data_IF_426489755066
#
_entry.id   IF_426489755066
#
_cell.length_a   1.000
_cell.length_b   1.000
_cell.length_c   1.000
_cell.angle_alpha   90.00
_cell.angle_beta   90.00
_cell.angle_gamma   90.00
#
_symmetry.space_group_name_H-M   'P 1'
#
loop_
_entity.id
_entity.type
_entity.pdbx_description
1 polymer ?
#
# COMPACT_ATOMS: atom_id res chain seq x y z
N UNK A 1 6.43 -4.38 2.83
CA UNK A 1 7.61 -4.61 3.18
C UNK A 1 7.63 -3.39 4.68
N UNK A 2 7.77 -2.59 4.12
CA UNK A 2 8.06 -1.17 5.01
C UNK A 2 7.01 -0.99 6.10
N UNK A 3 5.69 -1.16 5.91
CA UNK A 3 4.53 -1.16 6.23
C UNK A 3 4.45 -2.02 7.66
N UNK A 4 4.78 -3.50 7.08
CA UNK A 4 5.34 -5.10 7.94
C UNK A 4 6.13 -4.54 9.03
N UNK A 5 6.72 -3.51 8.89
CA UNK A 5 7.96 -3.64 9.63
C UNK A 5 7.93 -2.24 10.93
N UNK A 6 6.70 -1.85 10.34
CA UNK A 6 6.10 -0.46 11.36
C UNK A 6 4.98 -1.14 12.63
N UNK A 7 4.97 -2.71 12.84
CA UNK A 7 3.69 -2.57 13.55
C UNK A 7 4.86 -3.70 14.45
N UNK A 8 6.17 -3.85 13.94
CA UNK A 8 6.95 -4.80 14.88
C UNK A 8 7.33 -3.57 16.00
N UNK A 9 7.97 -4.33 17.45
CA UNK A 9 8.87 -3.53 18.13
C UNK A 9 10.03 -3.23 17.64
N UNK A 10 10.47 -2.51 18.30
CA UNK A 10 11.95 -1.68 17.50
C UNK A 10 12.82 -3.26 17.80
N UNK A 11 12.86 -3.90 19.35
CA UNK A 11 13.55 -4.80 19.14
C UNK A 11 13.08 -6.22 18.07
N UNK A 12 11.87 -6.20 17.64
CA UNK A 12 11.28 -7.55 16.80
C UNK A 12 11.52 -7.01 15.58
N UNK A 13 11.87 -5.56 15.20
CA UNK A 13 12.21 -5.07 13.88
C UNK A 13 13.94 -5.24 13.69
N UNK A 14 14.07 -5.06 14.45
CA UNK A 14 16.31 -5.47 14.28
C UNK A 14 16.66 -6.47 14.10
N UNK A 15 15.57 -7.15 14.83
CA UNK A 15 16.33 -8.86 14.61
C UNK A 15 15.81 -9.23 13.37
N UNK A 16 14.81 -9.17 13.32
CA UNK A 16 13.97 -9.96 11.76
C UNK A 16 14.32 -9.34 10.79
N UNK A 17 14.97 -7.68 10.86
CA UNK A 17 16.00 -7.42 9.34
C UNK A 17 17.60 -8.00 9.39
N UNK A 18 17.77 -8.01 10.42
CA UNK A 18 19.11 -8.47 10.44
C UNK A 18 19.45 -10.35 10.16
N UNK A 19 18.45 -11.09 11.09
CA UNK A 19 18.13 -12.35 10.63
C UNK A 19 17.84 -12.56 9.12
N UNK A 20 16.46 -12.00 9.06
CA UNK A 20 15.40 -12.84 7.67
C UNK A 20 16.04 -11.62 6.15
N UNK A 21 16.44 -11.17 6.18
CA UNK A 21 17.21 -10.06 5.41
C UNK A 21 18.74 -9.97 5.07
N UNK A 22 19.53 -10.21 6.22
CA UNK A 22 20.99 -10.06 6.07
C UNK A 22 21.44 -11.02 6.05
N UNK A 23 20.93 -12.33 6.98
CA UNK A 23 21.24 -13.49 7.19
C UNK A 23 22.44 -13.92 8.22
N UNK A 24 22.68 -12.53 9.69
CA UNK A 24 23.27 -12.46 10.60
C UNK A 24 23.24 -13.69 11.20
N UNK A 25 23.89 -14.03 12.22
CA UNK A 25 23.97 -15.31 12.83
C UNK A 25 23.39 -14.93 14.17
N UNK A 26 22.16 -15.50 15.10
CA UNK A 26 21.95 -15.20 16.44
C UNK A 26 22.71 -14.93 17.41
N UNK A 27 23.90 -15.41 17.40
CA UNK A 27 25.34 -15.07 18.24
C UNK A 27 25.49 -13.56 17.75
N UNK A 28 25.91 -12.88 16.43
CA UNK A 28 26.29 -12.32 16.03
C UNK A 28 25.03 -11.09 16.31
N UNK A 29 23.73 -11.40 16.43
CA UNK A 29 23.00 -10.47 16.37
C UNK A 29 22.80 -10.08 17.91
N UNK A 30 22.76 -11.15 18.67
CA UNK A 30 22.90 -11.16 20.35
C UNK A 30 23.83 -10.08 21.16
N UNK A 31 25.26 -10.07 20.19
CA UNK A 31 26.23 -9.19 20.35
C UNK A 31 25.66 -7.63 20.30
N UNK A 32 25.31 -7.93 18.80
CA UNK A 32 24.56 -6.01 18.61
C UNK A 32 23.85 -5.93 19.14
N UNK A 33 22.88 -6.81 19.53
CA UNK A 33 21.67 -5.92 20.13
C UNK A 33 21.55 -5.90 21.68
N UNK A 34 22.43 -6.36 22.38
CA UNK A 34 23.07 -6.04 23.65
C UNK A 34 22.23 -7.23 24.68
N UNK A 35 21.46 -8.63 23.93
CA UNK A 35 20.65 -9.80 24.62
C UNK A 35 21.50 -11.16 24.30
N UNK A 36 20.85 -12.01 25.14
CA UNK A 36 21.74 -12.98 24.98
C UNK A 36 20.81 -13.82 23.99
N UNK A 37 21.50 -15.15 23.01
CA UNK A 37 21.00 -15.54 21.70
C UNK A 37 19.63 -16.13 22.03
N UNK A 38 19.71 -16.91 23.24
CA UNK A 38 17.99 -17.68 23.39
C UNK A 38 16.61 -16.27 23.62
N UNK A 39 17.53 -15.36 23.99
CA UNK A 39 16.38 -14.04 23.91
C UNK A 39 16.17 -13.91 22.48
N UNK A 40 17.19 -13.78 21.66
CA UNK A 40 17.50 -13.10 19.87
C UNK A 40 16.73 -14.48 19.56
N UNK A 41 16.73 -15.42 19.56
CA UNK A 41 15.73 -16.37 19.13
C UNK A 41 13.81 -16.55 19.05
N UNK A 42 13.83 -16.30 20.17
CA UNK A 42 12.70 -15.73 20.76
C UNK A 42 11.89 -14.88 20.09
N UNK A 43 12.44 -13.41 19.93
CA UNK A 43 12.54 -12.49 19.58
C UNK A 43 12.00 -12.75 18.28
N UNK A 44 13.15 -13.59 17.30
CA UNK A 44 12.75 -13.50 15.56
C UNK A 44 11.68 -14.49 15.77
N UNK A 45 11.18 -15.70 16.07
CA UNK A 45 10.24 -16.17 16.12
C UNK A 45 8.76 -15.49 16.58
N UNK A 46 8.94 -14.80 17.69
CA UNK A 46 7.82 -14.15 17.52
C UNK A 46 7.76 -12.84 16.54
N UNK A 47 8.64 -11.88 15.68
CA UNK A 47 8.96 -11.22 14.50
C UNK A 47 8.47 -12.12 13.63
N UNK A 48 8.82 -13.03 13.30
CA UNK A 48 8.05 -13.97 12.44
C UNK A 48 6.67 -14.41 12.29
N UNK A 49 6.15 -14.63 13.89
CA UNK A 49 4.75 -15.19 13.99
C UNK A 49 3.79 -13.75 13.30
N UNK A 50 4.40 -12.60 13.99
CA UNK A 50 3.76 -10.78 13.64
C UNK A 50 3.55 -10.58 12.42
N UNK A 51 4.55 -11.04 11.50
CA UNK A 51 4.67 -10.75 10.06
C UNK A 51 3.63 -12.18 9.36
N UNK A 52 3.80 -13.04 9.70
CA UNK A 52 3.17 -14.02 9.42
C UNK A 52 1.90 -13.61 9.27
N UNK A 53 1.09 -13.65 10.67
CA UNK A 53 -0.08 -13.70 11.02
C UNK A 53 -0.94 -12.10 10.17
N UNK A 54 -0.16 -11.13 9.54
CA UNK A 54 -0.64 -9.69 9.01
C UNK A 54 0.24 -10.67 7.47
N UNK A 55 0.88 -11.39 7.13
CA UNK A 55 1.29 -11.94 5.62
C UNK A 55 -0.25 -12.97 4.85
N UNK A 56 -1.01 -13.12 6.31
CA UNK A 56 -2.34 -13.85 5.42
C UNK A 56 -3.56 -12.60 5.01
N UNK A 57 -3.44 -11.59 5.34
CA UNK A 57 -4.03 -10.25 4.52
C UNK A 57 -3.51 -9.62 3.55
N UNK A 58 -2.05 -10.59 3.38
CA UNK A 58 -1.41 -10.07 2.10
C UNK A 58 -1.08 -11.29 1.48
N UNK A 59 -1.94 -12.29 1.20
CA UNK A 59 -2.13 -13.33 0.50
C UNK A 59 -2.31 -12.58 -1.70
N UNK A 60 -1.63 -13.21 -2.24
CA UNK A 60 -1.29 -12.67 -3.66
C UNK A 60 -2.92 -13.21 -3.72
N UNK A 61 -3.90 -12.63 -4.13
CA UNK A 61 -5.02 -12.18 -4.84
C UNK A 61 -4.63 -12.47 -6.19
N UNK A 62 -5.80 -13.73 -6.71
CA UNK A 62 -5.26 -14.50 -8.41
C UNK A 62 -5.06 -12.99 -8.94
N UNK A 63 -4.17 -12.77 -9.68
CA UNK A 63 -4.10 -11.61 -10.89
C UNK A 63 -5.09 -11.11 -11.24
N UNK A 64 -5.93 -12.61 -11.98
CA UNK A 64 -6.78 -12.75 -12.64
C UNK A 64 -8.59 -12.07 -12.60
N UNK A 65 -8.08 -11.80 -10.57
CA UNK A 65 -9.86 -11.48 -9.75
C UNK A 65 -8.95 -9.64 -9.77
N UNK A 66 -7.48 -9.95 -9.25
CA UNK A 66 -7.06 -8.58 -9.07
C UNK A 66 -7.46 -7.56 -10.27
N UNK A 67 -6.96 -7.99 -11.28
CA UNK A 67 -7.22 -7.16 -12.67
C UNK A 67 -8.64 -6.55 -12.76
N UNK A 68 -9.70 -8.03 -12.55
CA UNK A 68 -10.86 -7.46 -12.74
C UNK A 68 -11.63 -6.88 -11.72
N UNK A 69 -11.34 -6.68 -10.62
CA UNK A 69 -11.74 -5.59 -9.77
C UNK A 69 -11.20 -4.33 -9.90
N UNK A 70 -10.32 -4.18 -10.21
CA UNK A 70 -9.44 -2.92 -10.57
C UNK A 70 -9.95 -2.16 -11.78
N UNK A 71 -10.60 -3.11 -12.65
CA UNK A 71 -11.40 -2.29 -13.78
C UNK A 71 -12.66 -1.90 -13.69
N UNK A 72 -13.68 -3.00 -12.84
CA UNK A 72 -15.07 -2.81 -12.58
C UNK A 72 -14.64 -1.37 -11.57
N UNK A 73 -13.59 -1.27 -10.77
CA UNK A 73 -13.08 0.20 -10.08
C UNK A 73 -13.28 1.30 -11.08
N UNK A 74 -12.67 1.52 -11.97
CA UNK A 74 -12.10 2.31 -12.45
C UNK A 74 -13.30 2.70 -13.44
N UNK A 75 -14.45 1.42 -13.53
CA UNK A 75 -15.14 1.83 -14.59
C UNK A 75 -16.59 2.31 -13.69
N UNK A 76 -16.57 1.88 -12.27
CA UNK A 76 -17.85 2.42 -11.77
C UNK A 76 -17.06 3.74 -10.90
N UNK A 77 -15.95 4.26 -10.91
CA UNK A 77 -15.60 5.69 -10.46
C UNK A 77 -15.59 6.68 -11.71
N UNK A 78 -15.11 6.28 -12.96
CA UNK A 78 -15.44 7.09 -13.96
C UNK A 78 -17.05 7.45 -14.15
N UNK A 79 -17.83 6.35 -14.24
CA UNK A 79 -19.44 6.36 -14.45
C UNK A 79 -20.05 7.41 -12.78
N UNK A 80 -19.24 7.35 -12.03
CA UNK A 80 -19.91 8.09 -10.71
C UNK A 80 -21.00 7.09 -10.41
N UNK A 81 -20.72 5.45 -9.92
CA UNK A 81 -22.00 4.45 -9.95
C UNK A 81 -21.56 4.21 -8.11
N UNK A 82 -22.11 4.62 -7.91
CA UNK A 82 -22.33 4.47 -6.16
C UNK A 82 -22.31 3.40 -5.45
N UNK A 83 -22.99 2.82 -6.32
CA UNK A 83 -23.47 1.33 -5.66
C UNK A 83 -22.24 0.21 -5.78
N UNK A 84 -22.15 0.33 -7.32
CA UNK A 84 -20.85 -0.70 -7.85
C UNK A 84 -19.81 -0.58 -6.85
N UNK A 85 -19.09 0.64 -6.79
CA UNK A 85 -18.42 0.88 -5.67
C UNK A 85 -18.48 0.18 -4.01
N UNK A 86 -20.21 0.58 -4.05
CA UNK A 86 -19.39 0.19 -2.43
C UNK A 86 -19.98 -1.35 -2.57
N UNK A 87 -20.44 -2.12 -3.71
CA UNK A 87 -19.96 -3.55 -3.81
C UNK A 87 -18.80 -4.03 -3.45
N UNK A 88 -17.75 -3.15 -4.18
CA UNK A 88 -16.53 -3.52 -4.48
C UNK A 88 -15.63 -3.63 -3.05
N UNK A 89 -15.88 -2.09 -2.04
CA UNK A 89 -15.24 -1.68 -0.69
C UNK A 89 -15.39 -2.61 0.44
N UNK A 90 -14.49 -3.28 1.17
CA UNK A 90 -15.13 -3.78 2.47
C UNK A 90 -15.56 -2.67 3.50
N UNK A 91 -16.51 -3.23 4.27
CA UNK A 91 -17.36 -2.00 5.12
C UNK A 91 -16.51 -1.32 5.93
N UNK A 92 -15.23 -1.55 6.48
CA UNK A 92 -14.45 -0.74 7.20
C UNK A 92 -13.18 -0.43 6.33
N UNK A 93 -13.33 -0.07 4.84
CA UNK A 93 -12.62 0.69 3.81
C UNK A 93 -11.65 1.30 4.40
N UNK A 94 -10.35 1.50 4.28
CA UNK A 94 -9.96 2.53 4.86
C UNK A 94 -8.98 3.38 3.17
N UNK A 95 -9.18 4.75 3.44
CA UNK A 95 -7.97 5.67 2.62
C UNK A 95 -7.38 6.37 2.78
N UNK A 96 -5.56 6.39 2.65
CA UNK A 96 -4.58 7.10 3.34
C UNK A 96 -3.68 7.92 2.35
N UNK A 97 -3.63 9.10 2.59
CA UNK A 97 -2.57 9.68 1.57
C UNK A 97 -1.28 10.17 2.37
N UNK A 98 -0.11 10.04 1.23
CA UNK A 98 0.94 10.51 1.60
C UNK A 98 1.35 11.81 0.53
N UNK A 99 0.99 12.73 1.09
CA UNK A 99 1.70 13.87 0.51
C UNK A 99 2.93 14.58 1.17
N UNK A 100 3.42 14.10 2.10
CA UNK A 100 4.74 14.78 2.54
C UNK A 100 4.48 16.26 2.80
N UNK A 101 3.32 16.92 2.98
CA UNK A 101 3.31 18.04 3.30
C UNK A 101 3.15 19.40 2.34
N UNK A 102 3.57 18.35 0.99
CA UNK A 102 3.89 19.11 -0.34
C UNK A 102 3.12 19.22 -1.06
N UNK A 103 1.92 18.52 -1.00
CA UNK A 103 0.71 18.75 -2.01
C UNK A 103 -0.68 18.66 -1.48
N UNK A 104 -1.69 19.06 -2.13
CA UNK A 104 -3.31 18.69 -1.75
C UNK A 104 -3.63 16.98 -1.03
N UNK A 105 -3.98 17.08 -0.06
CA UNK A 105 -3.96 16.05 0.64
C UNK A 105 -5.12 15.28 1.46
N UNK A 106 -5.88 14.51 2.01
CA UNK A 106 -6.41 14.38 2.52
C UNK A 106 -5.39 13.99 4.13
N UNK A 107 -5.66 15.12 5.28
CA UNK A 107 -4.63 14.69 5.72
C UNK A 107 -4.87 13.90 7.25
N UNK A 108 -5.93 13.24 6.86
CA UNK A 108 -6.95 12.15 8.13
C UNK A 108 -7.00 11.18 7.48
N UNK A 109 -6.73 10.02 7.68
CA UNK A 109 -7.53 8.81 6.63
C UNK A 109 -9.08 8.74 6.87
N UNK A 110 -9.61 8.49 5.91
CA UNK A 110 -10.91 7.97 5.58
C UNK A 110 -11.39 6.47 6.14
N UNK A 111 -12.18 6.59 6.83
CA UNK A 111 -12.38 4.99 7.23
C UNK A 111 -14.30 5.12 6.99
N UNK A 112 -14.33 3.96 6.10
CA UNK A 112 -15.77 3.13 5.94
C UNK A 112 -16.23 3.51 4.82
N UNK A 113 -16.61 2.16 3.82
CA UNK A 113 -16.87 2.27 2.67
C UNK A 113 -17.77 3.34 2.20
N UNK A 114 -18.76 3.88 2.53
CA UNK A 114 -19.68 4.64 1.99
C UNK A 114 -18.63 6.38 2.22
N UNK A 115 -18.42 6.56 3.02
CA UNK A 115 -17.08 8.03 3.37
C UNK A 115 -16.29 7.74 2.19
N UNK A 116 -15.12 6.50 1.56
CA UNK A 116 -14.39 6.32 0.53
C UNK A 116 -14.83 6.17 -0.28
N UNK A 117 -16.11 5.66 -0.92
CA UNK A 117 -16.45 5.95 -1.72
C UNK A 117 -17.05 7.39 -2.61
N UNK A 118 -17.56 8.15 -1.83
CA UNK A 118 -18.01 9.26 -1.78
C UNK A 118 -16.33 9.91 -2.21
N UNK A 119 -15.53 10.47 -1.36
CA UNK A 119 -13.91 10.50 -1.54
C UNK A 119 -13.76 10.38 -2.73
N UNK A 120 -13.61 8.85 -3.55
CA UNK A 120 -13.22 8.70 -4.64
C UNK A 120 -14.13 9.05 -5.68
N UNK A 121 -15.38 9.23 -5.80
CA UNK A 121 -16.56 10.25 -6.83
C UNK A 121 -15.88 11.05 -6.66
N UNK A 122 -15.79 12.08 -5.44
CA UNK A 122 -15.42 13.25 -5.49
C UNK A 122 -13.95 13.60 -6.49
N UNK A 123 -13.50 12.76 -6.04
CA UNK A 123 -12.14 12.60 -6.82
C UNK A 123 -11.94 12.79 -8.40
N UNK A 124 -12.52 11.64 -8.78
CA UNK A 124 -12.67 11.35 -10.59
C UNK A 124 -13.36 12.76 -11.15
N UNK A 125 -14.78 13.11 -10.43
CA UNK A 125 -15.16 14.05 -10.95
C UNK A 125 -14.42 14.97 -11.17
N UNK A 126 -13.11 15.67 -10.00
CA UNK A 126 -12.69 16.85 -10.04
C UNK A 126 -11.73 16.37 -11.33
N UNK A 127 -10.71 15.28 -11.82
CA UNK A 127 -10.33 15.39 -12.43
C UNK A 127 -10.54 15.42 -13.82
N UNK A 128 -12.21 14.71 -14.07
CA UNK A 128 -12.70 15.10 -15.76
C UNK A 128 -12.67 16.30 -15.89
N UNK A 129 -12.71 17.00 -15.16
CA UNK A 129 -13.01 18.67 -15.39
C UNK A 129 -10.98 19.62 -15.65
N UNK A 130 -10.08 18.37 -15.72
CA UNK A 130 -9.01 18.61 -15.68
C UNK A 130 -8.54 18.40 -17.29
N UNK A 131 -8.36 19.13 -18.43
CA UNK A 131 -8.58 18.96 -19.30
C UNK A 131 -7.64 17.50 -19.57
N UNK A 132 -6.14 17.55 -19.05
CA UNK A 132 -4.91 16.49 -19.25
C UNK A 132 -4.54 15.15 -18.23
N UNK A 133 -5.95 15.49 -17.55
CA UNK A 133 -5.81 14.35 -16.57
C UNK A 133 -5.96 12.77 -17.30
N UNK A 134 -5.11 11.81 -17.39
CA UNK A 134 -5.18 10.55 -16.69
C UNK A 134 -4.94 9.83 -16.45
N UNK A 135 -5.50 8.71 -16.54
CA UNK A 135 -5.83 7.65 -15.57
C UNK A 135 -4.58 6.04 -16.34
N UNK A 136 -3.74 5.29 -15.60
CA UNK A 136 -3.58 4.36 -15.92
C UNK A 136 -3.32 2.89 -15.06
N UNK A 137 -3.63 1.77 -15.22
CA UNK A 137 -3.57 0.67 -14.51
C UNK A 137 -2.09 0.53 -14.45
N UNK A 138 -1.43 -0.15 -13.42
CA UNK A 138 0.20 -0.27 -12.95
C UNK A 138 0.27 -1.41 -12.36
N UNK A 139 1.20 -1.99 -11.79
CA UNK A 139 1.22 -3.05 -10.62
C UNK A 139 2.59 -2.33 -9.83
N UNK A 140 2.15 -2.46 -8.63
CA UNK A 140 3.73 -2.24 -7.90
C UNK A 140 3.77 -2.70 -6.40
N UNK A 141 4.37 -3.27 -6.43
CA UNK A 141 5.06 -4.52 -5.38
C UNK A 141 3.50 -5.70 -5.34
N UNK A 142 3.57 -5.99 -6.37
CA UNK A 142 2.04 -6.75 -6.31
C UNK A 142 0.71 -6.57 -5.81
N UNK A 143 0.84 -5.45 -5.97
CA UNK A 143 -0.44 -4.59 -5.33
C UNK A 143 -1.06 -4.25 -6.77
N UNK A 144 -2.23 -3.91 -7.09
CA UNK A 144 -3.11 -3.28 -8.35
C UNK A 144 -2.69 -1.50 -8.40
N UNK A 145 -2.58 -0.96 -8.65
CA UNK A 145 -2.68 0.37 -8.79
C UNK A 145 -3.44 1.03 -9.75
N UNK A 146 -3.35 2.45 -9.99
CA UNK A 146 -3.63 3.20 -10.50
C UNK A 146 -2.91 4.63 -10.19
N UNK A 147 -2.14 4.69 -11.87
CA UNK A 147 -1.23 6.11 -11.57
C UNK A 147 -1.85 7.26 -12.40
N UNK A 148 -1.90 8.33 -12.02
CA UNK A 148 -2.63 9.58 -12.40
C UNK A 148 -1.24 10.27 -12.85
N UNK A 149 -1.58 10.94 -13.93
CA UNK A 149 -0.92 12.16 -14.70
C UNK A 149 -1.73 13.33 -15.36
N UNK A 150 -1.23 14.73 -15.23
CA UNK A 150 -1.79 15.51 -16.04
C UNK A 150 -0.72 15.86 -16.85
N UNK A 151 -0.88 15.71 -18.37
CA UNK A 151 -0.32 15.66 -18.95
C UNK A 151 1.13 14.48 -19.29
N UNK A 152 2.24 15.23 -18.84
CA UNK A 152 3.45 14.41 -18.63
C UNK A 152 3.73 14.25 -17.52
N UNK A 153 2.99 14.89 -16.26
CA UNK A 153 3.65 15.17 -14.89
C UNK A 153 2.55 13.87 -14.22
N UNK A 154 3.28 12.92 -13.82
CA UNK A 154 2.93 12.26 -12.44
C UNK A 154 2.40 12.92 -11.30
N UNK A 155 1.13 12.87 -11.22
CA UNK A 155 0.27 13.69 -9.81
C UNK A 155 0.40 12.59 -8.64
N UNK A 156 0.19 11.14 -8.87
CA UNK A 156 0.19 10.32 -8.13
C UNK A 156 -0.23 8.88 -8.44
N UNK A 157 0.46 8.04 -7.40
CA UNK A 157 -0.03 6.58 -7.46
C UNK A 157 -0.90 6.05 -6.32
N UNK A 158 -2.23 5.61 -6.67
CA UNK A 158 -3.23 4.92 -5.67
C UNK A 158 -2.64 4.00 -5.79
N UNK A 159 -2.19 3.04 -4.71
CA UNK A 159 -2.08 1.64 -4.34
C UNK A 159 -3.08 1.15 -4.14
N UNK A 160 -4.25 -0.36 -4.43
CA UNK A 160 -5.39 -0.74 -3.51
C UNK A 160 -5.06 -2.46 -2.79
N UNK A 161 -5.12 -2.34 -1.97
CA UNK A 161 -5.29 -3.51 -1.25
C UNK A 161 -6.28 -4.17 -1.24
N UNK A 162 -6.62 -5.75 -1.69
CA UNK A 162 -7.59 -6.40 -1.87
C UNK A 162 -7.52 -7.93 -1.05
N UNK A 163 -8.21 -7.85 0.03
CA UNK A 163 -8.02 -8.81 0.63
C UNK A 163 -10.10 -9.62 0.70
N UNK A 164 -10.08 -11.12 0.78
CA UNK A 164 -11.62 -11.72 0.12
C UNK A 164 -12.14 -11.24 -0.75
N UNK A 165 -11.78 -10.74 -2.38
CA UNK A 165 -12.08 -10.12 -3.00
C UNK A 165 -13.08 -8.78 -2.51
N UNK A 166 -12.66 -8.14 -1.54
CA UNK A 166 -13.11 -6.41 -1.03
C UNK A 166 -11.29 -5.89 -1.40
N UNK A 167 -12.03 -4.33 -1.43
CA UNK A 167 -10.74 -3.65 -1.57
C UNK A 167 -11.04 -2.87 -0.32
N UNK A 168 -9.97 -3.45 0.66
CA UNK A 168 -9.52 -3.22 1.49
C UNK A 168 -9.19 -1.91 2.29
N UNK A 169 -7.85 -1.21 1.49
CA UNK A 169 -6.97 -0.07 1.74
C UNK A 169 -6.88 0.52 0.57
N UNK A 170 -6.58 2.03 0.75
CA UNK A 170 -6.56 2.76 -0.72
C UNK A 170 -5.09 3.55 -0.08
N UNK A 171 -4.12 3.37 -0.62
CA UNK A 171 -2.72 4.10 -0.66
C UNK A 171 -2.69 5.26 -1.61
N UNK A 172 -2.86 6.21 -0.96
CA UNK A 172 -2.59 7.96 -2.21
C UNK A 172 -1.35 8.20 -1.75
N UNK A 173 -0.35 7.98 -3.06
CA UNK A 173 0.34 8.36 -3.01
C UNK A 173 1.23 9.83 -3.30
N UNK A 174 1.29 11.18 -2.72
CA UNK A 174 0.66 12.36 -4.16
C UNK A 174 2.38 13.19 -3.39
N UNK A 175 3.40 12.71 -2.65
CA UNK A 175 4.40 13.04 -2.26
C UNK A 175 5.03 13.26 -3.46
N UNK A 176 5.93 14.79 -3.79
CA UNK A 176 6.10 14.85 -5.29
C UNK A 176 8.19 13.91 -5.12
N UNK A 177 8.72 13.77 -3.77
CA UNK A 177 9.50 13.22 -3.59
C UNK A 177 9.56 11.94 -3.73
N UNK A 178 8.67 11.80 -3.74
CA UNK A 178 8.72 9.56 -4.04
C UNK A 178 7.77 9.55 -5.69
N UNK A 179 7.32 10.24 -5.76
CA UNK A 179 7.07 10.39 -7.12
C UNK A 179 7.89 10.31 -8.24
N UNK A 180 8.78 11.47 -7.99
CA UNK A 180 10.80 11.25 -8.88
C UNK A 180 10.85 10.53 -8.66
N UNK A 181 11.23 9.13 -7.38
CA UNK A 181 12.14 8.56 -7.52
C UNK A 181 11.06 7.30 -8.18
N UNK A 182 9.49 7.18 -8.69
CA UNK A 182 8.64 5.90 -9.17
C UNK A 182 9.06 6.60 -10.09
N UNK A 183 9.27 7.40 -11.26
CA UNK A 183 9.22 7.63 -12.52
C UNK A 183 10.32 7.42 -12.94
N UNK A 184 11.48 6.98 -12.31
CA UNK A 184 12.37 6.26 -12.52
C UNK A 184 12.64 4.70 -12.73
N UNK A 185 12.72 4.07 -13.36
CA UNK A 185 12.92 2.48 -13.17
C UNK A 185 14.27 2.52 -12.80
N UNK A 186 14.59 1.82 -11.60
CA UNK A 186 15.59 1.54 -11.01
C UNK A 186 15.86 -0.33 -11.15
N UNK A 187 16.88 -0.50 -11.95
CA UNK A 187 16.91 -1.98 -11.40
C UNK A 187 18.27 -2.45 -10.62
N UNK A 188 17.36 -2.93 -9.66
CA UNK A 188 18.11 -4.06 -8.56
C UNK A 188 18.28 -4.89 -8.97
N UNK A 189 20.32 -4.93 -9.32
CA UNK A 189 20.90 -5.61 -9.45
C UNK A 189 21.21 -6.16 -8.47
N UNK A 190 20.98 -7.87 -8.28
CA UNK A 190 21.13 -8.34 -7.05
C UNK A 190 22.91 -9.06 -7.10
#
# INVERSE_FOLDING_TARGET
MLVLLETLSPDERAVFVLRDVFGFDYDEIAGAVGKSAAAVHQTAHRAREHVHARRKRFEPVDPTQTARITEQFLTAAATGDTAALLSLLAPDATWTTDSGGKAIAIRTPIVGAEKVAAAILRFFRLGQRLADMRFETAVYNRAPAVVIYSGDRLEGVFLMEITDGKITNFYAIRNPDKLAAIAVPRTISR
#
